data_IF_341370460259
#
_entry.id   IF_341370460259
#
_cell.length_a   1.000
_cell.length_b   1.000
_cell.length_c   1.000
_cell.angle_alpha   90.00
_cell.angle_beta   90.00
_cell.angle_gamma   90.00
#
_symmetry.space_group_name_H-M   'P 1'
#
loop_
_entity.id
_entity.type
_entity.pdbx_description
1 polymer ?
#
# COMPACT_ATOMS: atom_id res chain seq x y z
N UNK A 1 -26.70 -42.20 38.73
CA UNK A 1 -26.95 -41.97 38.08
C UNK A 1 -27.89 -40.88 37.50
N UNK A 2 -27.13 -39.42 36.69
CA UNK A 2 -26.89 -38.92 36.18
C UNK A 2 -28.35 -38.24 34.98
N UNK A 3 -29.29 -37.36 35.77
CA UNK A 3 -30.71 -37.68 34.56
C UNK A 3 -30.32 -36.44 33.45
N UNK A 4 -30.45 -37.56 32.39
CA UNK A 4 -30.50 -36.80 30.86
C UNK A 4 -30.74 -35.82 30.73
N UNK A 5 -31.80 -35.17 31.48
CA UNK A 5 -32.28 -33.22 31.29
C UNK A 5 -32.00 -32.75 31.84
N UNK A 6 -30.84 -33.20 32.69
CA UNK A 6 -29.59 -31.86 33.20
C UNK A 6 -28.24 -32.02 32.47
N UNK A 7 -28.08 -32.86 30.93
CA UNK A 7 -27.46 -32.68 30.53
C UNK A 7 -27.57 -31.65 29.11
N UNK A 8 -28.88 -31.85 28.64
CA UNK A 8 -29.56 -31.00 27.90
C UNK A 8 -29.51 -29.28 28.30
N UNK A 9 -29.79 -29.79 29.53
CA UNK A 9 -29.91 -28.02 30.55
C UNK A 9 -28.35 -27.49 30.38
N UNK A 10 -27.51 -28.01 30.46
CA UNK A 10 -26.23 -27.51 30.18
C UNK A 10 -25.54 -26.99 29.09
N UNK A 11 -25.79 -27.96 28.00
CA UNK A 11 -25.79 -27.67 26.39
C UNK A 11 -26.23 -26.69 25.77
N UNK A 12 -27.39 -25.84 26.73
CA UNK A 12 -28.42 -25.36 26.21
C UNK A 12 -27.72 -23.69 26.87
N UNK A 13 -27.07 -23.90 28.00
CA UNK A 13 -26.44 -22.79 28.98
C UNK A 13 -25.22 -22.68 28.14
N UNK A 14 -24.56 -23.73 27.75
CA UNK A 14 -23.25 -23.27 26.99
C UNK A 14 -23.42 -22.52 25.48
N UNK A 15 -24.50 -22.85 24.52
CA UNK A 15 -24.64 -21.41 23.71
C UNK A 15 -25.10 -20.21 23.94
N UNK A 16 -25.06 -19.66 25.20
CA UNK A 16 -25.39 -18.38 25.39
C UNK A 16 -24.11 -17.60 26.57
N UNK A 17 -22.85 -18.33 25.99
CA UNK A 17 -21.51 -17.34 26.49
C UNK A 17 -21.18 -16.79 25.37
N UNK A 18 -21.71 -15.05 25.97
CA UNK A 18 -21.28 -13.98 25.39
C UNK A 18 -20.09 -13.77 23.90
N UNK A 19 -21.19 -13.51 22.87
CA UNK A 19 -20.22 -13.00 21.74
C UNK A 19 -19.51 -11.94 22.15
N UNK A 20 -18.47 -12.29 22.64
CA UNK A 20 -16.58 -11.58 22.64
C UNK A 20 -16.19 -11.17 20.89
N UNK A 21 -16.76 -10.26 20.23
CA UNK A 21 -16.01 -9.88 18.65
C UNK A 21 -14.36 -9.80 19.47
N UNK A 22 -13.96 -10.42 19.10
CA UNK A 22 -12.42 -10.22 19.18
C UNK A 22 -11.98 -8.72 18.89
N UNK A 23 -11.09 -8.85 19.99
CA UNK A 23 -10.76 -7.27 20.45
C UNK A 23 -10.36 -6.99 19.21
N UNK A 24 -11.08 -5.72 18.27
CA UNK A 24 -10.59 -5.10 17.00
C UNK A 24 -9.36 -4.87 17.60
N UNK A 25 -8.55 -5.69 16.00
CA UNK A 25 -6.78 -5.64 16.44
C UNK A 25 -6.80 -4.56 16.40
N UNK A 26 -6.22 -3.88 17.51
CA UNK A 26 -6.12 -2.32 18.12
C UNK A 26 -5.02 -1.84 16.68
N UNK A 27 -5.05 -1.97 15.14
CA UNK A 27 -3.59 -1.75 14.66
C UNK A 27 -2.79 -0.24 15.05
N UNK A 28 -1.40 -1.17 15.54
CA UNK A 28 -1.02 0.00 16.42
C UNK A 28 -0.95 1.04 16.07
N UNK A 29 -0.43 2.35 16.38
CA UNK A 29 -0.59 3.58 15.77
C UNK A 29 0.11 3.41 14.65
N UNK A 30 -0.21 3.60 13.04
CA UNK A 30 0.52 3.09 12.22
C UNK A 30 1.31 4.39 11.86
N UNK A 31 2.66 4.54 11.46
CA UNK A 31 3.26 6.00 11.09
C UNK A 31 2.56 6.00 9.51
N UNK A 32 1.99 7.37 9.77
CA UNK A 32 1.43 7.58 8.22
C UNK A 32 2.74 8.17 7.58
N UNK A 33 2.24 7.42 5.79
CA UNK A 33 3.21 7.00 5.10
C UNK A 33 3.87 8.46 5.05
N UNK A 34 4.77 9.08 4.50
CA UNK A 34 5.26 10.06 3.67
C UNK A 34 5.01 10.60 2.76
N UNK A 35 5.00 11.91 2.75
CA UNK A 35 4.08 12.74 1.44
C UNK A 35 5.10 12.65 0.68
N UNK A 36 4.30 12.59 -0.94
CA UNK A 36 5.51 12.52 -2.38
C UNK A 36 5.28 13.89 -2.73
N UNK A 37 5.87 14.70 -3.15
CA UNK A 37 5.91 15.77 -4.37
C UNK A 37 6.93 14.99 -5.48
N UNK A 38 7.16 14.48 -5.84
CA UNK A 38 7.60 13.76 -7.19
C UNK A 38 9.01 14.72 -7.40
N UNK A 39 10.06 15.31 -6.69
CA UNK A 39 11.17 15.41 -6.63
C UNK A 39 12.23 13.81 -6.98
N UNK A 40 12.17 12.94 -6.36
CA UNK A 40 12.75 11.62 -6.11
C UNK A 40 11.65 10.34 -6.61
N UNK A 41 11.93 10.45 -8.21
CA UNK A 41 10.83 9.58 -9.12
C UNK A 41 11.05 8.29 -8.56
N UNK A 42 12.21 7.48 -8.26
CA UNK A 42 12.67 6.28 -8.10
C UNK A 42 11.79 5.87 -6.49
N UNK A 43 11.78 6.80 -5.73
CA UNK A 43 11.21 6.55 -4.40
C UNK A 43 9.29 5.93 -4.94
N UNK A 44 9.17 6.72 -5.95
CA UNK A 44 7.59 6.47 -5.90
C UNK A 44 6.51 4.93 -5.78
N UNK A 45 7.59 3.80 -6.03
CA UNK A 45 7.44 2.55 -5.39
C UNK A 45 7.48 2.10 -4.02
N UNK A 46 8.36 2.74 -3.82
CA UNK A 46 8.28 2.93 -1.93
C UNK A 46 7.19 3.32 -1.42
N UNK A 47 6.94 4.59 -1.98
CA UNK A 47 5.56 5.34 -1.37
C UNK A 47 4.53 4.31 -1.75
N UNK A 48 3.97 4.12 -2.81
CA UNK A 48 2.96 2.67 -2.85
C UNK A 48 3.03 1.57 -2.41
N UNK A 49 4.03 1.18 -2.10
CA UNK A 49 4.44 -0.08 -1.10
C UNK A 49 3.89 0.26 0.40
N UNK A 50 4.25 1.34 0.55
CA UNK A 50 3.59 1.80 2.25
C UNK A 50 2.34 1.88 2.27
N UNK A 51 1.55 2.59 1.24
CA UNK A 51 0.33 2.33 1.71
C UNK A 51 -0.10 1.33 1.06
N UNK A 52 0.43 0.26 0.49
CA UNK A 52 -0.41 -1.31 0.60
C UNK A 52 0.03 -2.14 1.85
N UNK A 53 1.14 -1.97 2.42
CA UNK A 53 0.62 -2.35 3.87
C UNK A 53 0.27 -2.09 4.75
N UNK A 54 -0.48 -0.23 4.91
CA UNK A 54 -1.62 -0.25 5.30
C UNK A 54 -3.24 -0.50 4.95
N UNK A 55 -3.04 -0.75 3.75
CA UNK A 55 -4.27 -1.49 3.29
C UNK A 55 -4.44 -2.96 3.71
N UNK A 56 -3.67 -3.56 3.30
CA UNK A 56 -3.53 -5.20 4.17
C UNK A 56 -3.98 -5.33 5.25
N UNK A 57 -3.16 -4.22 6.34
CA UNK A 57 -3.51 -4.66 7.71
C UNK A 57 -4.64 -4.17 7.82
N UNK A 58 -5.45 -3.33 7.27
CA UNK A 58 -6.51 -2.90 7.57
C UNK A 58 -7.76 -3.08 6.42
N UNK A 59 -7.64 -4.49 6.06
CA UNK A 59 -8.58 -4.16 5.16
C UNK A 59 -10.45 -4.52 4.99
N UNK A 60 -10.38 -4.19 6.37
CA UNK A 60 -12.39 -3.96 6.49
C UNK A 60 -12.18 -2.60 6.23
N UNK A 61 -11.78 -1.20 6.67
CA UNK A 61 -11.67 -0.06 6.62
C UNK A 61 -11.29 0.22 4.97
N UNK A 62 -10.51 -0.31 4.50
CA UNK A 62 -10.08 -0.06 3.22
C UNK A 62 -10.77 -1.38 1.95
N UNK A 63 -11.85 -1.69 2.19
CA UNK A 63 -12.24 -2.59 1.63
C UNK A 63 -13.29 -2.22 -0.24
N UNK A 64 -12.95 -0.91 -0.13
CA UNK A 64 -13.16 -0.17 -1.62
C UNK A 64 -11.89 0.31 -1.93
N UNK A 65 -12.01 0.06 -3.49
CA UNK A 65 -10.56 0.68 -4.02
C UNK A 65 -10.95 2.72 -3.94
N UNK A 66 -11.74 2.95 -4.18
CA UNK A 66 -11.74 4.01 -4.08
C UNK A 66 -11.28 4.86 -2.66
N UNK A 67 -11.58 4.12 -1.66
CA UNK A 67 -11.30 4.92 -0.44
C UNK A 67 -9.43 4.62 0.02
N UNK A 68 -9.11 3.65 -1.00
CA UNK A 68 -7.16 3.60 -0.89
C UNK A 68 -6.93 4.75 -2.17
N UNK A 69 -7.25 4.85 -2.85
CA UNK A 69 -6.88 5.78 -3.76
C UNK A 69 -6.90 7.39 -3.64
N UNK A 70 -7.94 7.33 -2.15
CA UNK A 70 -8.53 8.98 -1.73
C UNK A 70 -7.63 8.91 -0.65
N UNK A 71 -7.12 8.09 -0.24
CA UNK A 71 -6.15 8.26 0.66
C UNK A 71 -4.52 8.11 0.39
N UNK A 72 -4.09 7.60 -0.34
CA UNK A 72 -3.15 7.64 -1.32
C UNK A 72 -2.84 9.27 -1.52
N UNK A 73 -4.14 9.60 -2.44
CA UNK A 73 -4.34 11.12 -2.69
C UNK A 73 -3.73 12.32 -1.83
N UNK A 74 -4.54 11.51 -0.47
CA UNK A 74 -4.28 13.03 0.70
C UNK A 74 -2.67 13.24 0.79
N UNK A 75 -2.13 12.33 0.27
CA UNK A 75 -0.57 12.34 0.97
C UNK A 75 0.25 12.90 -0.60
N UNK A 76 -0.36 13.20 -1.58
CA UNK A 76 -0.03 13.80 -2.83
C UNK A 76 0.30 15.23 -2.19
N UNK A 77 1.87 15.59 -2.58
CA UNK A 77 1.99 17.33 -2.54
C UNK A 77 2.87 17.62 -3.70
N UNK A 78 3.22 19.15 -4.01
CA UNK A 78 4.03 19.95 -4.82
C UNK A 78 3.21 19.23 -6.24
N UNK A 79 4.38 18.90 -7.18
CA UNK A 79 3.40 18.54 -8.64
C UNK A 79 2.32 17.73 -8.99
N UNK A 80 2.22 16.74 -7.89
CA UNK A 80 1.21 15.82 -7.53
C UNK A 80 0.30 16.01 -7.42
N UNK A 81 0.02 17.42 -6.65
CA UNK A 81 -1.40 17.56 -5.68
C UNK A 81 -1.75 18.74 -6.77
N UNK A 82 -1.44 19.26 -8.04
CA UNK A 82 -1.65 19.98 -9.15
C UNK A 82 -2.26 18.85 -10.19
N UNK A 83 -1.76 17.90 -10.76
CA UNK A 83 -1.95 16.90 -11.50
C UNK A 83 -3.09 16.04 -10.95
N UNK A 84 -3.27 15.91 -9.45
CA UNK A 84 -5.08 15.16 -9.66
C UNK A 84 -6.00 16.32 -8.89
N UNK A 85 -5.58 17.57 -8.64
CA UNK A 85 -6.69 18.46 -8.39
C UNK A 85 -7.48 18.49 -9.27
N UNK A 86 -7.94 18.40 -10.58
CA UNK A 86 -9.09 18.34 -11.86
C UNK A 86 -9.79 17.10 -11.32
N UNK A 87 -9.43 16.37 -10.77
CA UNK A 87 -9.92 14.97 -10.46
C UNK A 87 -10.55 15.14 -8.55
N UNK A 88 -9.75 15.94 -7.93
CA UNK A 88 -10.35 16.58 -6.78
C UNK A 88 -11.87 17.52 -6.42
N UNK A 89 -11.94 18.19 -7.66
CA UNK A 89 -13.07 18.96 -7.85
C UNK A 89 -14.22 18.55 -8.16
N UNK A 90 -14.84 17.15 -8.40
CA UNK A 90 -15.53 16.18 -8.82
C UNK A 90 -15.45 14.64 -7.76
N UNK A 91 -15.29 14.92 -6.60
CA UNK A 91 -15.17 13.99 -5.67
C UNK A 91 -16.72 13.23 -5.69
N UNK A 92 -17.78 13.68 -6.31
CA UNK A 92 -19.24 12.89 -6.54
C UNK A 92 -19.05 12.32 -7.40
N UNK A 93 -18.37 12.27 -8.30
CA UNK A 93 -18.27 11.29 -9.51
C UNK A 93 -18.60 9.41 -9.01
N UNK A 94 -19.20 8.70 -9.51
CA UNK A 94 -19.19 7.49 -9.49
C UNK A 94 -18.77 6.70 -10.43
N UNK A 95 -18.79 7.21 -11.89
CA UNK A 95 -17.92 6.68 -12.83
C UNK A 95 -16.94 5.48 -12.61
N UNK A 96 -16.97 4.15 -12.93
CA UNK A 96 -15.80 3.71 -12.65
C UNK A 96 -14.61 3.57 -13.75
N UNK A 97 -14.83 4.37 -14.61
CA UNK A 97 -13.83 5.05 -15.55
C UNK A 97 -13.51 6.00 -14.65
N UNK A 98 -13.40 6.61 -13.73
CA UNK A 98 -12.95 8.07 -13.11
C UNK A 98 -12.19 7.68 -12.50
N UNK A 99 -10.79 8.26 -12.38
CA UNK A 99 -9.48 8.23 -12.13
C UNK A 99 -9.43 7.45 -10.83
N UNK A 100 -10.32 8.38 -9.60
CA UNK A 100 -10.02 8.43 -8.48
C UNK A 100 -11.59 6.91 -7.61
N UNK A 101 -11.64 6.78 -8.20
CA UNK A 101 -12.80 4.85 -8.11
C UNK A 101 -11.70 4.33 -8.54
N UNK A 102 -11.08 3.97 -9.35
CA UNK A 102 -10.14 3.06 -9.62
C UNK A 102 -8.93 2.71 -9.73
N UNK A 103 -8.27 1.79 -8.65
CA UNK A 103 -6.56 1.80 -8.33
C UNK A 103 -6.18 1.15 -9.62
N UNK A 104 -6.71 0.38 -10.72
CA UNK A 104 -5.84 -0.10 -12.11
C UNK A 104 -5.65 0.93 -12.99
N UNK A 105 -6.45 2.41 -12.44
CA UNK A 105 -6.12 3.45 -13.64
C UNK A 105 -5.46 4.15 -12.72
N UNK A 106 -5.59 4.86 -11.33
CA UNK A 106 -4.55 5.24 -10.72
C UNK A 106 -3.12 5.07 -10.50
N UNK A 107 -2.97 4.09 -10.75
CA UNK A 107 -1.58 3.35 -10.00
C UNK A 107 -0.88 3.53 -11.58
N UNK A 108 -1.35 3.20 -12.29
CA UNK A 108 -0.55 3.74 -13.70
C UNK A 108 -0.04 4.81 -14.29
N UNK A 109 -0.90 5.50 -14.42
CA UNK A 109 -0.79 7.17 -14.65
C UNK A 109 0.62 7.81 -13.38
N UNK A 110 -0.17 7.33 -11.88
CA UNK A 110 1.08 7.77 -11.16
C UNK A 110 2.64 7.50 -11.62
N UNK A 111 2.96 6.23 -12.33
CA UNK A 111 3.93 5.64 -12.95
C UNK A 111 4.09 6.72 -14.06
N UNK A 112 3.48 6.76 -14.72
CA UNK A 112 3.53 7.26 -16.32
C UNK A 112 4.11 8.98 -16.57
N UNK A 113 2.88 9.67 -14.79
CA UNK A 113 3.83 11.18 -15.67
C UNK A 113 4.85 11.31 -14.66
N UNK A 114 5.65 10.16 -13.55
CA UNK A 114 6.53 10.64 -12.80
C UNK A 114 8.09 9.79 -12.71
N UNK A 115 7.70 8.57 -13.26
CA UNK A 115 9.00 7.46 -13.58
C UNK A 115 9.85 8.30 -15.10
N UNK A 116 11.21 8.57 -14.58
CA UNK A 116 11.91 8.96 -15.75
C UNK A 116 11.47 8.14 -17.34
N UNK A 117 11.55 8.86 -18.21
CA UNK A 117 11.17 7.62 -19.39
C UNK A 117 12.72 6.61 -19.17
N UNK A 118 13.62 7.42 -18.75
CA UNK A 118 14.87 6.51 -18.70
C UNK A 118 15.70 6.03 -17.77
N UNK A 119 14.53 5.89 -16.56
CA UNK A 119 14.80 4.96 -15.77
C UNK A 119 15.48 3.89 -15.76
N UNK A 120 14.68 3.14 -16.52
CA UNK A 120 15.58 1.67 -17.05
C UNK A 120 16.75 1.75 -17.52
N UNK A 121 17.35 2.92 -18.23
CA UNK A 121 18.66 3.39 -18.62
C UNK A 121 19.32 3.42 -17.81
N UNK A 122 19.15 4.11 -16.36
CA UNK A 122 19.54 4.99 -15.97
C UNK A 122 19.93 3.55 -14.32
N UNK A 123 19.21 3.03 -14.45
CA UNK A 123 18.88 1.87 -13.21
C UNK A 123 20.14 0.48 -14.46
N UNK A 124 20.07 0.50 -15.24
CA UNK A 124 21.14 -0.33 -16.24
C UNK A 124 22.40 0.02 -16.35
N UNK A 125 22.71 1.43 -16.40
CA UNK A 125 23.72 1.82 -15.75
C UNK A 125 24.60 1.94 -14.72
N UNK A 126 23.32 2.74 -13.74
CA UNK A 126 24.15 1.81 -11.94
C UNK A 126 24.52 0.77 -11.64
N UNK A 127 23.71 -0.60 -12.63
CA UNK A 127 24.07 -2.09 -12.39
C UNK A 127 25.45 -1.83 -13.18
N UNK A 128 25.99 -1.53 -13.83
CA UNK A 128 26.94 -1.79 -14.93
C UNK A 128 27.79 -1.36 -13.77
N UNK A 129 27.83 -0.04 -13.39
CA UNK A 129 28.85 0.39 -12.63
C UNK A 129 28.60 -0.25 -10.66
N UNK A 130 27.92 -0.93 -10.85
CA UNK A 130 27.57 -1.57 -9.55
C UNK A 130 28.70 -2.78 -9.16
N UNK A 131 29.44 -1.97 -7.98
CA UNK A 131 30.93 -3.10 -7.93
C UNK A 131 31.01 -3.09 -6.01
N UNK A 132 31.18 -4.53 -5.16
CA UNK A 132 31.75 -4.44 -4.04
C UNK A 132 32.71 -4.07 -3.23
N UNK A 133 32.72 -3.14 -2.70
CA UNK A 133 33.60 -2.65 -2.23
C UNK A 133 34.63 -3.30 -1.65
N UNK A 134 36.20 -3.20 -1.46
CA UNK A 134 36.72 -3.95 -0.64
C UNK A 134 36.71 -3.81 0.68
N UNK A 135 36.69 -3.30 1.30
CA UNK A 135 35.89 -3.30 2.93
C UNK A 135 34.18 -3.37 2.70
N UNK A 136 33.55 -3.60 2.17
CA UNK A 136 31.84 -3.54 1.91
C UNK A 136 31.53 -4.84 2.39
N UNK A 137 29.94 -4.77 2.65
CA UNK A 137 29.36 -6.04 3.29
C UNK A 137 28.46 -6.51 2.15
N UNK A 138 28.75 -8.13 1.69
CA UNK A 138 28.45 -8.88 0.65
C UNK A 138 26.56 -8.22 0.97
N UNK A 139 26.22 -8.41 1.90
CA UNK A 139 24.27 -7.99 2.37
C UNK A 139 24.11 -6.51 1.45
N UNK A 140 24.90 -5.93 2.33
CA UNK A 140 24.26 -4.23 1.44
C UNK A 140 24.83 -4.33 -0.02
N UNK A 141 25.66 -5.18 -0.72
CA UNK A 141 25.61 -4.91 -2.62
C UNK A 141 24.23 -6.30 -3.06
N UNK A 142 24.03 -7.00 -2.43
CA UNK A 142 23.05 -8.12 -2.63
C UNK A 142 21.65 -6.47 -2.66
N UNK A 143 21.72 -6.26 -1.38
CA UNK A 143 20.52 -4.90 -1.59
C UNK A 143 20.22 -4.28 -2.36
N UNK A 144 21.49 -3.67 -3.00
CA UNK A 144 21.52 -2.22 -3.81
C UNK A 144 21.18 -3.18 -5.33
N UNK A 145 21.63 -4.19 -5.53
CA UNK A 145 21.99 -5.22 -6.50
C UNK A 145 20.22 -5.29 -7.12
N UNK A 146 19.46 -5.86 -6.01
CA UNK A 146 17.70 -6.35 -5.94
C UNK A 146 17.12 -5.04 -6.01
N UNK A 147 17.27 -3.78 -5.95
CA UNK A 147 16.94 -2.81 -5.55
C UNK A 147 16.84 -2.39 -7.17
N UNK A 148 18.13 -2.39 -7.70
CA UNK A 148 18.41 -1.65 -8.83
C UNK A 148 18.25 -2.99 -10.38
N UNK A 149 17.76 -4.45 -10.13
CA UNK A 149 17.04 -5.16 -10.55
C UNK A 149 15.66 -4.35 -10.91
N UNK A 150 14.93 -4.56 -9.71
CA UNK A 150 13.30 -4.24 -9.22
C UNK A 150 13.16 -2.95 -10.22
N UNK A 151 14.30 -1.57 -10.84
CA UNK A 151 14.01 -0.72 -11.60
C UNK A 151 13.94 -1.61 -12.94
N UNK A 152 14.21 -2.32 -13.50
CA UNK A 152 14.69 -2.55 -14.88
C UNK A 152 13.45 -3.76 -15.78
N UNK A 153 12.15 -3.58 -14.48
CA UNK A 153 10.62 -4.39 -14.62
C UNK A 153 9.57 -3.85 -15.57
N UNK A 154 9.74 -3.32 -16.50
CA UNK A 154 8.33 -3.18 -16.68
C UNK A 154 7.28 -3.70 -16.55
#
# INVERSE_FOLDING_TARGET
MQNMTQIMAQLRAASSSDSSRPPACKTPSMKAPECFDGTEPFKVRSFIQSFQLIFHIDMEKFSQYRKKVLYDTSSLIGRYAKWIEPYLSNLTNQDQSYLLNSWKLFEPQLFTFFVDPNESRKAEAELYSLSMKEAGHVSLYIADFRSLVSRLRD
#
